data_IF_709989223229
#
_entry.id   IF_709989223229
#
_cell.length_a   1.000
_cell.length_b   1.000
_cell.length_c   1.000
_cell.angle_alpha   90.00
_cell.angle_beta   90.00
_cell.angle_gamma   90.00
#
_symmetry.space_group_name_H-M   'P 1'
#
loop_
_entity.id
_entity.type
_entity.pdbx_description
1 polymer ?
#
# COMPACT_ATOMS: atom_id res chain seq x y z
N UNK A 1 -18.53 58.26 75.57
CA UNK A 1 -18.32 58.72 74.31
C UNK A 1 -18.51 57.19 73.35
N UNK A 2 -20.05 56.67 72.78
CA UNK A 2 -20.89 55.45 72.49
C UNK A 2 -20.63 55.88 71.47
N UNK A 3 -19.55 54.57 70.68
CA UNK A 3 -19.54 54.94 69.27
C UNK A 3 -20.72 53.93 68.35
N UNK A 4 -21.99 54.52 68.01
CA UNK A 4 -22.95 54.02 67.14
C UNK A 4 -22.37 53.20 65.85
N UNK A 5 -21.85 52.08 66.09
CA UNK A 5 -21.84 51.01 64.55
C UNK A 5 -22.94 51.36 63.50
N UNK A 6 -22.38 52.22 62.35
CA UNK A 6 -23.88 52.28 61.42
C UNK A 6 -24.40 50.90 61.57
N UNK A 7 -25.87 50.64 61.33
CA UNK A 7 -26.75 49.66 60.75
C UNK A 7 -26.47 49.61 59.24
N UNK A 8 -25.87 50.01 58.54
CA UNK A 8 -25.34 49.98 57.24
C UNK A 8 -24.64 48.99 57.26
N UNK A 9 -23.70 48.34 57.44
CA UNK A 9 -22.48 47.59 57.72
C UNK A 9 -23.28 46.31 57.74
N UNK A 10 -24.31 46.34 58.84
CA UNK A 10 -24.68 44.70 58.95
C UNK A 10 -25.99 44.52 58.14
N UNK A 11 -26.45 45.05 57.26
CA UNK A 11 -27.15 44.98 55.54
C UNK A 11 -26.23 44.51 54.49
N UNK A 12 -25.01 44.87 54.45
CA UNK A 12 -24.01 44.51 53.51
C UNK A 12 -23.97 43.32 53.72
N UNK A 13 -23.57 42.55 54.75
CA UNK A 13 -23.19 41.28 55.51
C UNK A 13 -24.16 40.40 55.22
N UNK A 14 -25.53 40.62 55.38
CA UNK A 14 -26.59 39.81 54.85
C UNK A 14 -26.20 39.64 53.71
N UNK A 15 -26.48 40.71 52.19
CA UNK A 15 -26.86 40.54 51.07
C UNK A 15 -25.51 39.70 50.95
N UNK A 16 -24.57 39.82 51.00
CA UNK A 16 -23.20 38.95 50.36
C UNK A 16 -23.84 37.85 50.71
N UNK A 17 -24.00 37.26 52.01
CA UNK A 17 -23.95 35.94 52.51
C UNK A 17 -25.55 35.33 51.70
N UNK A 18 -26.51 35.91 51.54
CA UNK A 18 -27.36 35.63 50.58
C UNK A 18 -26.95 35.12 49.12
N UNK A 19 -26.22 36.17 48.56
CA UNK A 19 -25.55 35.71 47.27
C UNK A 19 -24.72 34.57 47.19
N UNK A 20 -24.02 34.64 48.41
CA UNK A 20 -22.91 33.49 48.48
C UNK A 20 -24.31 32.23 48.31
N UNK A 21 -24.84 32.25 48.97
CA UNK A 21 -26.00 30.89 49.42
C UNK A 21 -26.90 30.60 48.50
N UNK A 22 -27.22 31.30 47.58
CA UNK A 22 -27.85 31.88 45.78
C UNK A 22 -27.22 31.03 45.11
N UNK A 23 -25.70 31.85 44.87
CA UNK A 23 -24.27 31.14 43.90
C UNK A 23 -24.51 29.84 44.16
N UNK A 24 -23.83 29.55 45.26
CA UNK A 24 -23.87 27.52 45.75
C UNK A 24 -25.24 27.04 45.19
N UNK A 25 -26.24 27.59 45.68
CA UNK A 25 -27.45 26.55 45.24
C UNK A 25 -27.68 26.71 43.55
N UNK A 26 -27.31 27.45 42.69
CA UNK A 26 -27.02 27.72 41.46
C UNK A 26 -26.32 27.22 40.89
N UNK A 27 -24.76 26.76 41.32
CA UNK A 27 -23.47 25.92 40.99
C UNK A 27 -24.33 24.33 41.41
N UNK A 28 -24.99 24.21 42.37
CA UNK A 28 -25.56 22.87 42.60
C UNK A 28 -26.36 22.54 41.71
N UNK A 29 -27.18 23.21 41.22
CA UNK A 29 -28.47 23.06 40.40
C UNK A 29 -27.65 22.77 38.84
N UNK A 30 -26.77 23.56 38.56
CA UNK A 30 -26.07 23.17 37.13
C UNK A 30 -25.20 22.24 37.36
N UNK A 31 -24.65 21.17 38.56
CA UNK A 31 -24.15 20.36 38.18
C UNK A 31 -25.06 19.00 38.23
N UNK A 32 -26.41 19.32 38.82
CA UNK A 32 -27.11 18.33 38.87
C UNK A 32 -27.41 17.97 37.39
N UNK A 33 -27.85 19.45 37.06
CA UNK A 33 -28.43 19.51 35.50
C UNK A 33 -27.27 19.03 34.86
N UNK A 34 -26.04 19.28 34.75
CA UNK A 34 -25.15 18.18 34.12
C UNK A 34 -24.98 16.99 34.08
N UNK A 35 -24.79 16.52 35.32
CA UNK A 35 -24.73 14.86 35.83
C UNK A 35 -26.58 14.58 34.99
N UNK A 36 -27.31 15.22 34.80
CA UNK A 36 -29.22 14.39 34.56
C UNK A 36 -28.72 14.56 33.01
N UNK A 37 -27.92 15.70 32.45
CA UNK A 37 -27.86 15.61 30.47
C UNK A 37 -26.83 14.31 30.43
N UNK A 38 -25.52 14.39 31.44
CA UNK A 38 -24.61 13.36 30.75
C UNK A 38 -25.00 11.56 30.85
N UNK A 39 -25.94 11.46 31.67
CA UNK A 39 -26.62 10.14 31.97
C UNK A 39 -27.76 10.20 30.95
N UNK A 40 -28.38 11.35 30.16
CA UNK A 40 -29.22 10.90 29.82
C UNK A 40 -28.59 10.77 28.36
N UNK A 41 -27.54 11.61 28.00
CA UNK A 41 -26.48 11.25 26.43
C UNK A 41 -25.87 9.67 26.80
N UNK A 42 -25.51 9.21 27.52
CA UNK A 42 -25.38 7.56 27.66
C UNK A 42 -26.23 6.57 27.44
N UNK A 43 -27.35 6.99 28.23
CA UNK A 43 -28.83 6.14 28.08
C UNK A 43 -29.22 6.42 26.39
N UNK A 44 -28.66 7.42 25.87
CA UNK A 44 -29.01 7.80 24.44
C UNK A 44 -28.17 7.07 23.92
N UNK A 45 -26.92 6.57 23.82
CA UNK A 45 -25.90 5.71 22.70
C UNK A 45 -26.49 4.03 23.14
N UNK A 46 -27.07 4.03 24.40
CA UNK A 46 -27.23 2.07 24.89
C UNK A 46 -29.00 1.95 23.60
N UNK A 47 -29.35 3.14 23.39
CA UNK A 47 -30.58 2.78 21.85
C UNK A 47 -30.23 2.33 21.12
N UNK A 48 -31.05 0.85 20.56
CA UNK A 48 -30.84 -0.62 20.08
C UNK A 48 -30.62 0.81 18.41
N UNK A 49 -31.26 1.59 18.32
CA UNK A 49 -31.34 2.77 17.01
C UNK A 49 -30.10 3.33 16.70
N UNK A 50 -29.43 3.43 17.28
CA UNK A 50 -28.06 4.01 17.73
C UNK A 50 -26.78 3.48 17.46
N UNK A 51 -27.25 1.54 17.82
CA UNK A 51 -26.12 0.29 17.62
C UNK A 51 -26.06 -0.17 16.21
N UNK A 52 -24.87 -0.34 15.54
CA UNK A 52 -24.26 -1.04 14.69
C UNK A 52 -24.97 -2.75 14.99
N UNK A 53 -26.16 -2.75 14.19
CA UNK A 53 -26.59 -4.08 13.56
C UNK A 53 -25.99 -4.66 12.11
N UNK A 54 -25.94 -3.45 11.39
CA UNK A 54 -25.19 -3.94 9.84
C UNK A 54 -24.16 -3.63 9.50
N UNK A 55 -23.99 -4.46 9.03
CA UNK A 55 -22.37 -4.22 8.31
C UNK A 55 -22.30 -4.68 6.76
N UNK A 56 -22.06 -3.78 6.26
CA UNK A 56 -22.42 -3.80 4.41
C UNK A 56 -20.75 -3.93 4.16
N UNK A 57 -20.38 -5.39 3.37
CA UNK A 57 -19.28 -5.48 3.17
C UNK A 57 -19.11 -5.49 1.47
N UNK A 58 -18.22 -4.89 0.95
CA UNK A 58 -18.05 -4.32 -0.64
C UNK A 58 -16.68 -4.61 -0.94
N UNK A 59 -16.45 -5.83 -1.99
CA UNK A 59 -15.01 -6.18 -2.07
C UNK A 59 -15.49 -7.93 -2.44
N UNK A 60 -14.23 -8.53 -2.28
CA UNK A 60 -13.91 -10.10 -2.48
C UNK A 60 -13.85 -10.28 -0.77
N UNK A 61 -14.57 -11.77 -0.36
CA UNK A 61 -14.61 -12.25 0.49
C UNK A 61 -15.10 -11.97 1.81
N UNK A 62 -16.33 -11.10 1.57
CA UNK A 62 -17.40 -10.68 2.64
C UNK A 62 -17.23 -11.32 3.89
N UNK A 63 -17.12 -12.86 3.88
CA UNK A 63 -17.27 -13.25 5.28
C UNK A 63 -16.28 -13.41 6.25
N UNK A 64 -14.60 -13.29 6.02
CA UNK A 64 -13.97 -13.09 7.31
C UNK A 64 -14.09 -11.70 7.51
N UNK A 65 -14.09 -10.54 6.34
CA UNK A 65 -14.00 -9.19 6.86
C UNK A 65 -15.41 -8.61 7.59
N UNK A 66 -16.55 -9.41 7.64
CA UNK A 66 -17.73 -9.42 8.50
C UNK A 66 -17.71 -9.51 10.57
N UNK A 67 -16.95 -10.73 10.20
CA UNK A 67 -16.21 -11.03 10.99
C UNK A 67 -15.52 -10.10 11.83
N UNK A 68 -14.15 -10.07 11.42
CA UNK A 68 -13.60 -9.08 11.86
C UNK A 68 -13.82 -7.89 12.36
N UNK A 69 -14.70 -7.01 11.68
CA UNK A 69 -15.23 -5.92 11.86
C UNK A 69 -16.90 -6.17 12.90
N UNK A 70 -17.19 -7.42 13.43
CA UNK A 70 -17.93 -7.27 14.48
C UNK A 70 -17.49 -7.76 15.62
N UNK A 71 -16.01 -8.65 15.45
CA UNK A 71 -15.29 -8.84 16.94
C UNK A 71 -14.64 -7.51 17.81
N UNK A 72 -14.62 -6.15 16.42
CA UNK A 72 -14.05 -5.49 17.14
C UNK A 72 -14.92 -4.56 17.30
N UNK A 73 -16.47 -4.61 17.37
CA UNK A 73 -17.55 -3.37 17.52
C UNK A 73 -18.19 -4.42 19.22
N UNK A 74 -17.27 -5.17 19.62
CA UNK A 74 -17.55 -5.89 20.85
C UNK A 74 -17.17 -5.48 22.03
N UNK A 75 -17.71 -4.92 23.07
CA UNK A 75 -17.41 -4.52 24.38
C UNK A 75 -17.67 -2.83 24.39
N UNK A 76 -17.25 -2.24 24.98
CA UNK A 76 -17.34 -0.69 25.11
C UNK A 76 -16.08 -0.26 26.14
N UNK A 77 -16.38 0.80 26.09
CA UNK A 77 -15.04 2.60 26.19
C UNK A 77 -15.22 2.66 27.93
N UNK A 78 -14.53 1.30 28.62
CA UNK A 78 -14.20 2.35 29.69
C UNK A 78 -15.51 1.84 30.48
N UNK A 79 -16.47 0.35 29.97
CA UNK A 79 -17.60 0.32 30.54
C UNK A 79 -18.75 0.54 30.14
N UNK A 80 -18.79 2.09 29.81
CA UNK A 80 -19.87 3.30 30.15
C UNK A 80 -20.45 3.35 28.14
N UNK A 81 -19.48 3.49 26.99
CA UNK A 81 -19.77 4.31 26.14
C UNK A 81 -19.54 2.43 25.04
N UNK A 82 -20.91 1.74 24.34
CA UNK A 82 -21.16 1.02 23.67
C UNK A 82 -20.05 1.61 22.17
N UNK A 83 -18.73 -0.02 22.02
CA UNK A 83 -18.41 -0.06 20.84
C UNK A 83 -18.84 0.35 19.53
N UNK A 84 -20.21 -0.64 19.39
CA UNK A 84 -21.03 -0.83 18.57
C UNK A 84 -21.92 0.55 18.36
N UNK A 85 -21.50 1.74 19.07
CA UNK A 85 -22.33 2.97 18.86
C UNK A 85 -21.98 3.20 17.47
N UNK A 86 -23.03 4.46 16.67
CA UNK A 86 -22.79 4.35 15.20
C UNK A 86 -21.70 6.00 15.00
N UNK A 87 -21.92 6.67 16.58
CA UNK A 87 -21.49 7.68 16.75
C UNK A 87 -19.43 7.61 17.15
N UNK A 88 -19.37 5.99 17.92
CA UNK A 88 -17.59 5.64 18.37
C UNK A 88 -17.49 4.67 18.17
N UNK A 89 -17.74 3.81 16.91
CA UNK A 89 -17.22 2.91 16.78
C UNK A 89 -15.93 2.69 16.50
N UNK A 90 -14.94 1.98 17.01
CA UNK A 90 -13.74 1.92 16.27
C UNK A 90 -12.55 1.54 14.84
N UNK A 91 -13.58 2.54 14.27
CA UNK A 91 -13.63 2.43 12.58
C UNK A 91 -11.48 1.87 12.01
N UNK A 92 -10.31 3.12 12.93
CA UNK A 92 -8.89 2.52 12.79
C UNK A 92 -8.36 1.37 13.07
N UNK A 93 -9.19 1.13 14.53
CA UNK A 93 -9.20 -0.56 14.81
C UNK A 93 -9.34 -1.56 13.81
N UNK A 94 -10.59 -1.52 13.03
CA UNK A 94 -10.92 -2.09 12.30
C UNK A 94 -10.30 -2.43 10.80
N UNK A 95 -10.06 -0.93 10.58
CA UNK A 95 -9.32 -0.63 9.04
C UNK A 95 -7.66 -1.29 9.49
N UNK A 96 -7.22 -1.51 10.71
CA UNK A 96 -5.54 -1.70 10.87
C UNK A 96 -5.64 -3.45 11.08
N UNK A 97 -6.98 -3.95 11.33
CA UNK A 97 -7.03 -5.55 11.61
C UNK A 97 -7.00 -5.98 10.49
N UNK A 98 -7.78 -5.43 9.47
CA UNK A 98 -8.07 -6.05 8.01
C UNK A 98 -6.89 -5.74 7.03
N UNK A 99 -6.03 -4.46 7.04
CA UNK A 99 -4.80 -4.48 6.54
C UNK A 99 -3.91 -5.29 7.00
N UNK A 100 -3.75 -5.92 8.48
CA UNK A 100 -2.61 -6.73 8.70
C UNK A 100 -2.91 -8.28 8.74
N UNK A 101 -4.66 -9.02 8.45
CA UNK A 101 -4.78 -10.10 8.37
C UNK A 101 -4.47 -10.45 7.00
N UNK A 102 -5.29 -9.46 6.17
CA UNK A 102 -5.28 -9.79 4.39
C UNK A 102 -4.31 -8.69 3.56
N UNK A 103 -3.14 -9.09 3.78
CA UNK A 103 -1.81 -8.43 2.53
C UNK A 103 -2.10 -8.06 1.52
N UNK A 104 -3.30 -9.07 0.69
CA UNK A 104 -3.87 -8.63 -0.30
C UNK A 104 -4.86 -7.53 -0.73
N UNK A 105 -5.14 -6.67 0.79
CA UNK A 105 -6.01 -5.35 0.54
C UNK A 105 -5.19 -4.67 0.39
N UNK A 106 -4.97 -3.46 -0.42
CA UNK A 106 -4.38 -2.47 -0.44
C UNK A 106 -4.92 -1.03 0.47
N UNK A 107 -6.61 -0.68 0.43
CA UNK A 107 -7.33 0.09 1.14
C UNK A 107 -8.53 -0.53 1.61
N UNK A 108 -7.87 0.27 2.85
CA UNK A 108 -9.97 0.05 3.60
C UNK A 108 -10.69 1.20 3.85
N UNK A 109 -11.86 1.62 3.41
CA UNK A 109 -12.79 2.44 3.15
C UNK A 109 -14.26 2.13 4.07
N UNK A 110 -13.93 2.65 5.22
CA UNK A 110 -15.16 2.55 6.13
C UNK A 110 -15.92 3.93 5.88
N UNK A 111 -17.39 3.88 6.43
CA UNK A 111 -18.51 4.85 6.48
C UNK A 111 -19.51 4.16 7.31
N UNK A 112 -20.22 5.09 7.33
CA UNK A 112 -21.48 4.95 7.83
C UNK A 112 -22.68 4.80 6.79
N UNK A 113 -23.68 3.64 6.84
CA UNK A 113 -24.43 3.23 6.20
C UNK A 113 -26.26 3.27 7.15
N UNK A 114 -26.50 5.00 6.93
CA UNK A 114 -27.69 4.89 8.29
C UNK A 114 -27.25 5.29 9.28
N UNK A 115 -28.07 5.19 10.29
CA UNK A 115 -27.75 5.29 11.70
C UNK A 115 -27.45 3.76 12.73
N UNK A 116 -27.81 3.17 11.79
CA UNK A 116 -27.56 1.57 12.84
C UNK A 116 -26.61 0.78 11.51
N UNK A 117 -25.76 0.85 10.43
CA UNK A 117 -25.02 0.41 9.48
C UNK A 117 -23.87 0.85 9.08
N UNK A 118 -22.89 -0.31 9.38
CA UNK A 118 -21.45 0.56 8.32
C UNK A 118 -21.28 -0.32 7.49
N UNK A 119 -20.60 0.42 6.23
CA UNK A 119 -20.12 -0.12 4.83
C UNK A 119 -18.69 -0.04 5.03
N UNK A 120 -18.00 -1.06 4.97
CA UNK A 120 -16.60 -1.44 4.41
C UNK A 120 -16.26 -1.73 3.00
N UNK A 121 -15.60 -0.81 2.54
CA UNK A 121 -15.62 -0.96 0.97
C UNK A 121 -13.86 -1.47 1.30
N UNK A 122 -13.39 -2.63 0.67
CA UNK A 122 -11.79 -2.64 -0.04
C UNK A 122 -11.63 -2.57 -0.86
N UNK A 123 -10.17 -2.25 -1.17
CA UNK A 123 -9.45 -2.20 -2.76
C UNK A 123 -8.65 -3.24 -2.82
N UNK A 124 -8.34 -4.29 -4.05
CA UNK A 124 -7.21 -5.33 -3.72
C UNK A 124 -6.37 -4.70 -4.23
N UNK A 125 -5.09 -5.20 -3.75
CA UNK A 125 -4.06 -4.82 -4.51
C UNK A 125 -3.76 -5.35 -6.12
N UNK A 126 -3.31 -4.86 -7.04
CA UNK A 126 -3.04 -5.43 -8.10
C UNK A 126 -1.31 -5.58 -8.71
N UNK A 127 -1.56 -6.80 -8.91
CA UNK A 127 0.07 -7.28 -8.99
C UNK A 127 0.33 -6.43 -10.25
N UNK A 128 1.78 -6.06 -10.37
CA UNK A 128 2.81 -5.12 -11.01
C UNK A 128 3.39 -6.44 -12.18
N UNK A 129 4.22 -7.31 -10.93
CA UNK A 129 5.29 -8.29 -11.15
C UNK A 129 5.45 -8.84 -10.67
N UNK A 130 6.27 -9.99 -11.16
CA UNK A 130 6.84 -11.24 -9.92
C UNK A 130 7.87 -10.55 -9.22
N UNK A 131 8.02 -10.97 -7.86
CA UNK A 131 9.24 -11.12 -7.19
C UNK A 131 10.13 -12.19 -6.99
N UNK A 132 11.21 -12.76 -7.27
CA UNK A 132 11.70 -13.79 -6.85
C UNK A 132 12.53 -13.72 -6.43
N UNK A 133 13.12 -12.76 -5.14
CA UNK A 133 14.53 -12.68 -3.99
C UNK A 133 15.77 -11.65 -4.54
N UNK A 134 16.55 -12.05 -4.45
CA UNK A 134 17.66 -11.17 -4.86
C UNK A 134 18.18 -12.27 -5.85
N UNK A 135 18.63 -12.10 -6.87
CA UNK A 135 19.54 -12.64 -7.64
C UNK A 135 21.09 -12.87 -7.42
N UNK A 136 21.43 -14.28 -7.38
CA UNK A 136 22.72 -14.22 -6.86
C UNK A 136 23.51 -14.19 -8.14
N UNK A 137 23.65 -13.25 -8.33
CA UNK A 137 23.90 -12.77 -10.06
C UNK A 137 25.32 -12.94 -10.42
N UNK A 138 26.13 -13.36 -10.94
CA UNK A 138 26.97 -13.95 -11.05
C UNK A 138 27.98 -12.43 -11.64
N UNK A 139 29.44 -12.18 -10.92
CA UNK A 139 29.81 -10.91 -10.89
C UNK A 139 30.23 -10.53 -12.11
N UNK A 140 30.00 -8.89 -12.39
CA UNK A 140 30.13 -8.32 -13.67
C UNK A 140 30.71 -8.83 -14.75
N UNK A 141 30.29 -8.60 -15.81
CA UNK A 141 30.35 -9.06 -17.04
C UNK A 141 32.17 -9.06 -17.37
N UNK A 142 33.37 -8.16 -16.80
CA UNK A 142 34.59 -8.09 -16.47
C UNK A 142 35.38 -9.25 -16.66
N UNK A 143 35.18 -10.40 -15.58
CA UNK A 143 35.60 -11.44 -15.22
C UNK A 143 35.05 -12.83 -15.94
N UNK A 144 34.27 -12.84 -16.90
CA UNK A 144 33.42 -13.92 -16.99
C UNK A 144 33.32 -14.08 -18.20
N UNK A 145 33.94 -14.75 -19.38
CA UNK A 145 33.47 -15.18 -20.61
C UNK A 145 32.81 -16.07 -20.67
N UNK A 146 31.41 -15.89 -21.24
CA UNK A 146 30.64 -17.29 -21.14
C UNK A 146 29.53 -17.61 -20.36
N UNK A 147 28.42 -17.32 -20.78
CA UNK A 147 26.83 -17.75 -20.23
C UNK A 147 26.29 -16.08 -19.69
N UNK A 148 25.67 -15.97 -20.37
CA UNK A 148 24.97 -14.60 -19.84
C UNK A 148 23.63 -15.59 -19.31
N UNK A 149 23.23 -16.04 -18.44
CA UNK A 149 22.11 -17.07 -17.47
C UNK A 149 21.29 -15.84 -17.35
N UNK A 150 20.14 -16.16 -18.05
CA UNK A 150 18.85 -14.94 -17.62
C UNK A 150 18.77 -15.92 -16.18
N UNK A 151 18.91 -15.13 -15.33
CA UNK A 151 18.68 -15.18 -13.81
C UNK A 151 17.08 -15.90 -13.56
N UNK A 152 17.55 -17.29 -13.08
CA UNK A 152 16.40 -18.26 -13.39
C UNK A 152 15.70 -18.08 -11.75
N UNK A 153 14.25 -17.98 -11.30
CA UNK A 153 13.95 -18.23 -9.78
C UNK A 153 14.37 -19.79 -9.20
N UNK A 154 15.27 -19.34 -8.22
CA UNK A 154 15.48 -20.91 -7.83
C UNK A 154 14.78 -20.90 -6.17
N UNK A 155 13.88 -20.09 -6.19
CA UNK A 155 12.83 -20.22 -4.99
C UNK A 155 11.38 -20.10 -5.48
N UNK A 156 10.36 -20.10 -4.55
CA UNK A 156 9.13 -19.34 -4.26
C UNK A 156 9.19 -17.39 -4.98
N UNK A 157 8.54 -17.71 -5.62
CA UNK A 157 8.13 -16.33 -6.25
C UNK A 157 6.99 -15.67 -5.73
N UNK A 158 6.68 -14.08 -5.84
CA UNK A 158 5.89 -13.64 -4.88
C UNK A 158 5.35 -12.29 -6.02
N UNK A 159 3.90 -11.99 -5.55
CA UNK A 159 3.28 -10.78 -6.20
C UNK A 159 3.76 -9.44 -5.27
N UNK A 160 3.79 -8.40 -6.27
CA UNK A 160 4.07 -7.38 -5.58
C UNK A 160 3.23 -5.96 -6.24
N UNK A 161 2.96 -4.94 -5.85
CA UNK A 161 2.40 -3.96 -6.28
C UNK A 161 3.12 -2.35 -6.67
N UNK A 162 2.47 -1.88 -7.15
CA UNK A 162 3.31 -0.47 -7.57
C UNK A 162 4.03 0.15 -6.66
N UNK A 163 3.55 0.09 -5.27
CA UNK A 163 4.61 0.37 -4.32
C UNK A 163 5.29 -0.26 -3.69
N UNK A 164 6.19 -1.34 -4.64
CA UNK A 164 6.86 -2.52 -3.74
C UNK A 164 6.59 -3.58 -2.78
N UNK A 165 5.05 -3.41 -2.38
CA UNK A 165 4.93 -4.06 -1.28
C UNK A 165 4.52 -5.15 -1.65
N UNK A 166 5.27 -6.35 -1.14
CA UNK A 166 4.70 -7.81 -1.21
C UNK A 166 3.82 -8.19 -0.67
N UNK A 167 2.95 -8.81 -1.24
CA UNK A 167 1.89 -9.20 -0.66
C UNK A 167 1.18 -10.80 -0.44
N UNK A 168 1.41 -11.33 -1.80
CA UNK A 168 1.15 -12.28 -2.15
C UNK A 168 2.06 -13.77 -2.28
N UNK A 169 2.15 -15.26 -2.65
CA UNK A 169 2.82 -15.90 -2.90
C UNK A 169 2.60 -15.85 -4.56
N UNK A 170 2.91 -16.15 -5.63
CA UNK A 170 3.11 -16.35 -7.12
C UNK A 170 2.99 -17.63 -7.44
N UNK A 171 1.38 -18.24 -7.41
CA UNK A 171 1.28 -19.57 -8.01
C UNK A 171 1.10 -19.56 -9.43
N UNK A 172 1.54 -20.09 -10.12
CA UNK A 172 2.04 -20.37 -11.60
C UNK A 172 0.88 -20.21 -12.60
N UNK A 173 -0.42 -20.62 -12.07
CA UNK A 173 -1.76 -20.44 -12.36
C UNK A 173 -1.93 -18.98 -12.94
N UNK A 174 -1.60 -18.21 -12.46
CA UNK A 174 -1.72 -16.38 -12.61
C UNK A 174 -0.86 -16.00 -13.83
N UNK A 175 0.24 -16.77 -14.39
CA UNK A 175 1.03 -16.69 -15.63
C UNK A 175 1.07 -17.66 -16.84
N UNK A 176 -0.03 -18.29 -16.63
CA UNK A 176 -0.02 -19.26 -17.79
C UNK A 176 -0.78 -18.66 -18.80
N UNK A 177 0.31 -18.33 -20.21
CA UNK A 177 -0.28 -18.51 -21.43
C UNK A 177 -1.61 -18.12 -21.72
N UNK A 178 -1.56 -16.51 -22.02
CA UNK A 178 -3.30 -15.90 -22.25
C UNK A 178 -4.37 -15.90 -21.32
N UNK A 179 -4.17 -15.92 -20.27
CA UNK A 179 -4.77 -16.41 -19.13
C UNK A 179 -5.22 -14.86 -18.60
N UNK A 180 -6.34 -14.21 -19.09
CA UNK A 180 -6.89 -12.84 -18.90
C UNK A 180 -6.82 -12.42 -17.81
N UNK A 181 -6.48 -11.68 -16.75
CA UNK A 181 -5.99 -11.22 -15.24
C UNK A 181 -8.02 -11.36 -15.19
N UNK A 182 -7.92 -12.42 -14.02
CA UNK A 182 -10.01 -12.21 -13.51
C UNK A 182 -9.99 -10.86 -13.34
N UNK A 183 -10.79 -10.23 -13.97
CA UNK A 183 -11.39 -9.19 -13.38
C UNK A 183 -10.69 -7.66 -13.25
N UNK A 184 -10.40 -7.04 -14.61
CA UNK A 184 -9.88 -5.71 -14.66
C UNK A 184 -10.57 -5.35 -15.97
N UNK A 185 -11.92 -4.21 -16.10
CA UNK A 185 -12.91 -4.39 -16.87
C UNK A 185 -12.23 -4.38 -18.80
N UNK A 186 -12.44 -4.60 -19.40
CA UNK A 186 -12.41 -4.79 -20.54
C UNK A 186 -12.21 -3.45 -21.18
N UNK A 187 -10.53 -3.17 -21.40
CA UNK A 187 -10.12 -2.52 -22.66
C UNK A 187 -9.14 -3.24 -23.12
N UNK A 188 -8.75 -3.46 -24.05
CA UNK A 188 -7.98 -4.30 -24.63
C UNK A 188 -6.75 -3.32 -25.04
N UNK A 189 -5.98 -2.91 -24.19
CA UNK A 189 -4.73 -2.52 -24.21
C UNK A 189 -3.84 -3.63 -23.70
N UNK A 190 -2.69 -4.17 -24.61
CA UNK A 190 -2.07 -5.07 -24.87
C UNK A 190 -1.26 -4.62 -23.18
N UNK A 191 -1.60 -6.06 -22.64
CA UNK A 191 -1.17 -6.96 -21.15
C UNK A 191 0.04 -6.87 -21.39
N UNK A 192 0.90 -5.81 -20.77
CA UNK A 192 2.64 -6.02 -20.69
C UNK A 192 2.81 -7.38 -20.33
N UNK A 193 3.45 -8.41 -20.93
CA UNK A 193 3.74 -10.25 -19.89
C UNK A 193 4.21 -9.76 -18.90
N UNK A 194 4.02 -9.97 -17.51
CA UNK A 194 4.35 -9.64 -16.31
C UNK A 194 5.75 -10.14 -16.51
N UNK A 195 7.26 -9.50 -16.24
CA UNK A 195 8.34 -9.82 -16.49
C UNK A 195 8.91 -10.40 -14.49
N UNK A 196 9.66 -11.32 -14.67
CA UNK A 196 10.38 -11.39 -13.47
C UNK A 196 11.08 -9.98 -12.63
N UNK A 197 11.13 -9.79 -11.54
CA UNK A 197 11.81 -9.15 -10.53
C UNK A 197 12.53 -9.51 -9.42
N UNK A 198 14.07 -9.11 -10.11
CA UNK A 198 15.30 -9.64 -8.96
C UNK A 198 16.11 -8.24 -7.89
N UNK A 199 15.62 -8.54 -6.36
CA UNK A 199 15.76 -7.09 -5.45
C UNK A 199 16.46 -7.48 -4.25
N UNK A 200 16.55 -6.61 -3.85
CA UNK A 200 16.52 -7.09 -2.42
C UNK A 200 15.16 -6.28 -1.96
N UNK A 201 15.44 -6.95 -0.79
CA UNK A 201 13.77 -6.64 -0.04
C UNK A 201 14.98 -5.01 1.32
N UNK A 202 13.97 -4.30 1.35
CA UNK A 202 14.49 -3.70 2.82
C UNK A 202 14.76 -4.48 3.93
N UNK A 203 16.22 -3.80 4.57
CA UNK A 203 16.49 -4.47 5.46
C UNK A 203 15.62 -4.82 7.03
N UNK A 204 15.69 -6.04 7.80
CA UNK A 204 14.80 -6.47 8.66
C UNK A 204 13.62 -6.89 8.40
N UNK A 205 12.98 -7.16 7.28
CA UNK A 205 12.43 -8.53 7.23
C UNK A 205 12.53 -9.72 7.07
N UNK A 206 12.16 -11.04 7.66
CA UNK A 206 12.70 -12.33 7.47
C UNK A 206 11.53 -13.01 6.62
N UNK A 207 10.39 -12.05 5.98
CA UNK A 207 9.48 -12.89 6.10
C UNK A 207 9.40 -12.26 4.30
N UNK A 208 8.87 -12.61 2.95
CA UNK A 208 8.88 -11.56 2.29
C UNK A 208 7.33 -11.66 1.83
N UNK A 209 6.49 -12.11 2.21
CA UNK A 209 4.74 -11.35 2.74
C UNK A 209 4.86 -10.44 3.53
N UNK A 210 4.60 -9.33 2.94
CA UNK A 210 4.58 -8.00 3.80
C UNK A 210 5.45 -6.87 3.96
N UNK A 211 6.68 -7.48 3.18
CA UNK A 211 7.68 -6.67 2.83
C UNK A 211 7.79 -5.68 2.11
N UNK A 212 8.52 -4.65 2.33
CA UNK A 212 8.50 -3.96 1.15
C UNK A 212 9.85 -4.05 0.13
N UNK A 213 10.04 -3.83 -1.08
CA UNK A 213 11.47 -3.94 -1.96
C UNK A 213 12.40 -2.89 -1.37
N UNK A 214 13.46 -3.04 -1.40
CA UNK A 214 14.60 -2.22 -1.24
C UNK A 214 14.14 -0.56 -2.05
N UNK A 215 14.20 -0.73 -3.11
CA UNK A 215 14.03 0.87 -3.80
C UNK A 215 12.86 0.71 -4.86
N UNK A 216 11.35 0.42 -3.54
CA UNK A 216 10.79 0.97 -3.92
C UNK A 216 10.02 2.37 -4.67
N UNK A 217 10.91 3.00 -4.06
CA UNK A 217 10.61 4.64 -4.69
C UNK A 217 11.17 4.76 -6.22
N UNK A 218 12.08 3.98 -6.75
CA UNK A 218 12.12 4.17 -7.98
C UNK A 218 11.54 2.82 -9.00
N UNK A 219 11.01 2.62 -8.87
CA UNK A 219 10.26 1.08 -9.09
C UNK A 219 8.64 1.78 -10.44
N UNK A 220 8.83 2.94 -10.02
CA UNK A 220 7.57 3.91 -10.78
C UNK A 220 8.56 4.45 -12.22
N UNK A 221 9.55 4.50 -12.02
CA UNK A 221 10.71 5.17 -13.15
C UNK A 221 11.10 3.85 -14.18
N UNK A 222 11.55 2.69 -13.25
CA UNK A 222 11.89 1.33 -14.09
C UNK A 222 10.21 0.65 -14.75
N UNK A 223 9.42 0.98 -14.15
CA UNK A 223 7.97 0.18 -15.04
C UNK A 223 7.86 1.37 -16.36
N UNK A 224 8.08 2.74 -15.98
CA UNK A 224 8.10 3.58 -17.37
C UNK A 224 9.08 3.05 -18.44
N UNK A 225 9.80 2.88 -18.02
CA UNK A 225 11.20 2.71 -18.67
C UNK A 225 10.76 0.96 -19.68
N UNK A 226 10.54 0.39 -18.60
CA UNK A 226 10.34 -1.20 -18.89
C UNK A 226 8.58 -1.16 -20.19
N UNK A 227 7.74 -0.41 -19.79
CA UNK A 227 6.51 -0.16 -21.06
C UNK A 227 7.12 0.55 -22.03
N UNK A 228 8.21 1.40 -21.76
CA UNK A 228 7.98 2.28 -23.40
C UNK A 228 9.41 0.95 -23.93
N UNK A 229 10.15 0.54 -23.44
CA UNK A 229 11.02 -0.66 -24.20
C UNK A 229 10.32 -1.68 -24.96
N UNK A 230 8.79 -1.95 -24.18
CA UNK A 230 7.66 -3.37 -24.76
C UNK A 230 7.51 -2.91 -25.35
N UNK A 231 7.31 -1.74 -25.71
CA UNK A 231 6.49 -0.76 -26.98
C UNK A 231 7.07 -1.01 -28.18
N UNK A 232 8.26 -0.77 -28.01
CA UNK A 232 9.06 -0.50 -29.16
C UNK A 232 10.18 -1.40 -29.25
N UNK A 233 10.77 -2.61 -28.87
CA UNK A 233 11.15 -3.74 -28.80
C UNK A 233 10.69 -5.20 -28.73
N UNK A 234 11.47 -6.02 -28.22
CA UNK A 234 11.01 -7.51 -27.48
C UNK A 234 10.43 -7.55 -26.15
N UNK A 235 9.63 -8.82 -25.85
CA UNK A 235 9.55 -8.78 -24.42
C UNK A 235 10.16 -8.73 -23.40
N UNK A 236 10.10 -8.03 -22.05
CA UNK A 236 11.14 -8.16 -21.05
C UNK A 236 10.45 -9.40 -20.28
N UNK A 237 11.61 -9.89 -19.93
CA UNK A 237 11.42 -11.38 -19.47
C UNK A 237 11.87 -11.22 -17.83
N UNK A 238 12.99 -10.90 -17.69
CA UNK A 238 13.26 -10.46 -16.44
C UNK A 238 14.24 -8.86 -16.10
N UNK A 239 14.27 -8.43 -15.26
CA UNK A 239 14.59 -7.25 -14.79
C UNK A 239 15.77 -7.37 -13.43
N UNK A 240 16.47 -7.07 -12.69
CA UNK A 240 17.72 -7.33 -11.97
C UNK A 240 17.80 -5.86 -11.79
N UNK A 241 17.42 -5.15 -10.50
CA UNK A 241 17.87 -4.45 -9.44
C UNK A 241 19.37 -4.67 -8.67
N UNK A 242 20.54 -4.02 -9.10
CA UNK A 242 21.87 -4.00 -8.14
C UNK A 242 22.11 -2.54 -7.95
N UNK A 243 22.06 -2.35 -6.56
CA UNK A 243 22.42 -0.97 -5.79
C UNK A 243 22.06 -0.15 -6.83
N UNK A 244 22.63 0.50 -7.85
CA UNK A 244 22.40 1.91 -8.98
C UNK A 244 21.98 1.45 -9.86
N UNK A 245 22.25 0.33 -10.37
CA UNK A 245 22.13 -0.27 -11.75
C UNK A 245 20.56 -0.88 -11.74
N UNK A 246 19.97 -0.86 -13.51
CA UNK A 246 18.72 -1.80 -13.51
C UNK A 246 19.64 -2.67 -14.96
N UNK A 247 19.69 -4.01 -14.52
CA UNK A 247 19.51 -5.09 -15.89
C UNK A 247 17.91 -5.33 -16.66
N UNK A 248 17.90 -5.44 -17.76
CA UNK A 248 16.45 -5.89 -18.41
C UNK A 248 17.44 -6.52 -19.32
N UNK A 249 16.51 -7.90 -19.35
CA UNK A 249 16.87 -9.34 -20.33
C UNK A 249 15.53 -9.30 -20.62
N UNK A 250 15.86 -8.89 -21.88
CA UNK A 250 14.72 -8.98 -23.07
C UNK A 250 14.48 -10.89 -24.18
N UNK A 251 13.39 -10.88 -24.06
CA UNK A 251 13.06 -12.76 -24.96
C UNK A 251 13.21 -12.06 -26.72
N UNK A 252 14.43 -13.02 -27.05
CA UNK A 252 14.32 -13.59 -28.17
C UNK A 252 13.54 -14.37 -28.86
N UNK A 253 12.93 -13.68 -29.60
CA UNK A 253 11.79 -15.00 -30.17
C UNK A 253 12.16 -16.15 -31.36
N UNK A 254 13.55 -16.64 -31.32
CA UNK A 254 13.62 -17.27 -31.87
C UNK A 254 14.84 -18.77 -31.72
N UNK A 255 13.87 -19.91 -31.76
CA UNK A 255 14.31 -21.18 -30.93
C UNK A 255 14.62 -20.94 -29.45
N UNK A 256 13.82 -21.08 -28.66
CA UNK A 256 13.97 -21.39 -26.95
C UNK A 256 15.16 -20.83 -26.86
N UNK A 257 15.50 -20.28 -26.68
CA UNK A 257 17.03 -19.79 -26.57
C UNK A 257 17.27 -19.09 -25.18
N UNK A 258 17.61 -19.23 -23.65
CA UNK A 258 17.11 -18.39 -22.73
C UNK A 258 17.30 -16.65 -22.75
N UNK A 259 17.93 -16.49 -23.82
CA UNK A 259 18.78 -15.30 -23.95
C UNK A 259 18.68 -14.19 -24.71
N UNK A 260 18.30 -13.25 -24.87
CA UNK A 260 18.26 -12.17 -25.52
C UNK A 260 18.90 -11.04 -24.77
N UNK A 261 19.18 -10.20 -25.80
CA UNK A 261 19.87 -8.75 -25.00
C UNK A 261 19.60 -8.14 -23.80
N UNK A 262 20.97 -8.02 -22.97
CA UNK A 262 20.52 -7.41 -22.00
C UNK A 262 20.80 -5.84 -22.18
N UNK A 263 20.27 -5.74 -21.75
CA UNK A 263 20.44 -3.50 -21.49
C UNK A 263 20.30 -3.35 -20.24
N UNK A 264 21.06 -2.27 -19.53
CA UNK A 264 21.59 -1.73 -18.35
C UNK A 264 21.83 -0.05 -18.64
N UNK A 265 21.26 0.52 -17.30
CA UNK A 265 21.60 1.61 -17.23
C UNK A 265 21.65 1.92 -15.74
N UNK A 266 21.92 3.03 -15.30
CA UNK A 266 21.86 3.63 -14.27
C UNK A 266 21.11 4.24 -13.36
N UNK A 267 20.39 3.64 -12.17
CA UNK A 267 18.94 4.25 -11.67
C UNK A 267 18.68 5.25 -11.34
N UNK A 268 17.72 6.07 -11.79
CA UNK A 268 17.48 7.94 -12.14
C UNK A 268 17.80 8.39 -13.20
N UNK A 269 18.31 7.43 -14.28
CA UNK A 269 18.51 8.24 -15.51
C UNK A 269 17.71 7.77 -16.39
N UNK A 270 16.51 7.10 -16.47
CA UNK A 270 15.74 5.97 -17.06
C UNK A 270 15.56 6.94 -18.59
N UNK A 271 15.44 8.27 -17.88
CA UNK A 271 14.31 8.73 -19.29
C UNK A 271 16.00 9.10 -20.55
N UNK A 272 16.77 9.41 -19.72
CA UNK A 272 18.52 9.59 -20.60
C UNK A 272 18.66 8.53 -21.49
N UNK A 273 18.83 7.65 -20.97
CA UNK A 273 18.81 5.84 -21.27
C UNK A 273 18.16 5.57 -22.45
N UNK A 274 16.70 5.70 -22.17
CA UNK A 274 15.69 5.55 -23.25
C UNK A 274 15.85 6.46 -24.34
N UNK A 275 16.10 7.85 -23.93
CA UNK A 275 16.46 8.84 -25.34
C UNK A 275 17.62 8.20 -26.50
N UNK A 276 19.03 7.34 -25.33
CA UNK A 276 20.03 7.41 -26.18
C UNK A 276 19.82 5.96 -26.70
N UNK A 277 18.92 5.12 -26.46
CA UNK A 277 18.54 3.98 -26.90
C UNK A 277 17.63 4.56 -27.70
N UNK A 278 16.79 4.95 -28.18
CA UNK A 278 15.76 5.80 -29.35
C UNK A 278 16.37 6.35 -30.93
N UNK A 279 17.48 7.14 -30.12
CA UNK A 279 18.65 8.19 -31.09
C UNK A 279 19.12 6.60 -31.64
N UNK A 280 19.93 5.65 -31.01
CA UNK A 280 20.13 4.41 -31.46
C UNK A 280 19.72 3.58 -32.34
N UNK A 281 18.46 3.73 -32.99
CA UNK A 281 17.25 2.85 -33.56
C UNK A 281 17.80 3.04 -34.85
N UNK A 282 18.34 3.67 -35.50
CA UNK A 282 18.61 3.34 -37.10
C UNK A 282 20.08 2.20 -37.47
N UNK A 283 20.29 2.12 -36.15
CA UNK A 283 21.80 1.10 -35.96
C UNK A 283 21.65 0.12 -34.99
N UNK A 284 20.38 -0.04 -34.05
CA UNK A 284 20.58 -0.79 -32.96
C UNK A 284 19.24 -1.98 -33.04
N UNK A 285 19.44 -3.13 -33.58
CA UNK A 285 17.97 -3.77 -33.59
C UNK A 285 18.05 -4.75 -32.39
N UNK A 286 17.13 -4.73 -31.33
CA UNK A 286 16.93 -5.60 -30.12
C UNK A 286 16.57 -6.82 -30.46
N UNK A 287 15.90 -7.23 -31.52
CA UNK A 287 15.62 -8.68 -32.30
C UNK A 287 16.80 -8.94 -32.72
N UNK A 288 17.86 -8.93 -32.66
CA UNK A 288 19.40 -9.35 -33.05
C UNK A 288 19.67 -10.30 -32.62
N UNK A 289 19.56 -11.63 -32.89
CA UNK A 289 19.97 -12.65 -32.43
C UNK A 289 21.77 -12.90 -31.85
N UNK A 290 22.51 -11.79 -32.64
CA UNK A 290 23.67 -11.93 -32.18
C UNK A 290 23.91 -10.99 -31.34
N UNK A 291 23.13 -9.82 -30.84
CA UNK A 291 23.17 -9.03 -29.74
C UNK A 291 23.47 -8.93 -28.56
N UNK A 292 24.03 -9.26 -28.06
CA UNK A 292 24.43 -10.04 -26.28
C UNK A 292 23.92 -8.53 -25.12
N UNK A 293 24.60 -7.35 -25.44
CA UNK A 293 24.76 -6.64 -24.25
C UNK A 293 24.62 -4.86 -25.22
N UNK A 294 23.87 -4.49 -24.05
CA UNK A 294 23.59 -2.85 -24.65
C UNK A 294 23.70 -2.30 -23.47
N UNK A 295 24.55 -0.97 -23.08
CA UNK A 295 25.16 -0.49 -22.09
C UNK A 295 24.86 0.78 -22.27
N UNK A 296 24.17 1.36 -21.34
CA UNK A 296 23.41 2.69 -21.25
C UNK A 296 23.78 3.80 -20.18
N UNK A 297 25.11 3.03 -19.31
CA UNK A 297 25.39 3.77 -18.05
C UNK A 297 26.14 5.32 -18.61
N UNK A 298 26.38 5.32 -19.92
CA UNK A 298 27.28 6.55 -20.21
C UNK A 298 26.47 7.86 -20.55
N UNK A 299 26.38 8.87 -19.77
CA UNK A 299 25.51 9.73 -20.93
C UNK A 299 25.78 10.10 -22.51
N UNK A 300 24.54 9.79 -23.34
CA UNK A 300 24.79 9.79 -24.99
C UNK A 300 25.21 9.40 -25.62
N UNK A 301 25.80 8.10 -24.54
CA UNK A 301 26.65 7.17 -25.81
C UNK A 301 25.67 5.60 -25.68
N UNK A 302 25.44 4.74 -26.41
CA UNK A 302 25.42 3.24 -26.64
C UNK A 302 26.69 2.49 -26.85
N UNK A 303 26.84 1.77 -25.84
CA UNK A 303 27.94 0.61 -26.12
C UNK A 303 27.34 -0.75 -26.33
N UNK A 304 27.51 -1.27 -27.70
CA UNK A 304 27.07 -2.57 -28.38
C UNK A 304 28.05 -3.54 -28.19
N UNK A 305 27.81 -4.71 -27.75
CA UNK A 305 28.22 -6.14 -27.70
C UNK A 305 27.49 -7.01 -28.25
N UNK A 306 28.58 -7.86 -29.52
CA UNK A 306 27.68 -8.84 -30.18
C UNK A 306 28.72 -9.79 -29.86
N UNK A 307 27.41 -11.39 -30.40
CA UNK A 307 28.30 -12.51 -29.94
C UNK A 307 29.15 -12.79 -31.42
N UNK A 308 30.57 -13.33 -30.60
CA UNK A 308 31.65 -13.22 -32.19
C UNK A 308 30.62 -15.50 -33.06
#
# INVERSE_FOLDING_TARGET
MSVRLSSAERGSERLAARRRRSRRRALIALCILALLSLGALIYGLWQPVVRINRVDVQGTDVSPLETIAREALQGGYLGVIPRDSIFFFPASRIRNTILATHTDIAAVSISRSGFSGISIKTDMRVPIARWCGSSSMPPSPEDSPLKEVVPTASGDCYLFDASGFVYATATEAFFTVGGVSPAVGSNSDKTLTPFVLFSALQSGTVMPVGATLKDANRLPAIFDFARQLGLSGPPIRAVVIRDDEADFFLATSTYGAATGPRITYLLGDEQDAFTALVSAKGTLNLSDPFLQYVDLRFPGKVYLKKKE
#
